data_IF_942961301934
#
_entry.id   IF_942961301934
#
_cell.length_a   1.000
_cell.length_b   1.000
_cell.length_c   1.000
_cell.angle_alpha   90.00
_cell.angle_beta   90.00
_cell.angle_gamma   90.00
#
_symmetry.space_group_name_H-M   'P 1'
#
loop_
_entity.id
_entity.type
_entity.pdbx_description
1 polymer ?
#
# COMPACT_ATOMS: atom_id res chain seq x y z
N UNK A 1 1.12 -5.49 -4.90
CA UNK A 1 0.32 -4.91 -6.21
C UNK A 1 -1.32 -5.76 -6.71
N UNK A 2 -1.57 -6.59 -5.83
CA UNK A 2 -3.03 -7.35 -5.94
C UNK A 2 -3.72 -5.89 -4.91
N UNK A 3 -3.74 -6.00 -4.10
CA UNK A 3 -4.00 -4.46 -3.52
C UNK A 3 -4.70 -3.37 -4.20
N UNK A 4 -3.86 -2.58 -4.99
CA UNK A 4 -4.06 -1.28 -5.59
C UNK A 4 -4.78 -1.76 -6.87
N UNK A 5 -4.35 -2.70 -7.47
CA UNK A 5 -5.55 -3.74 -8.72
C UNK A 5 -7.53 -3.97 -7.90
N UNK A 6 -7.45 -4.41 -6.30
CA UNK A 6 -8.48 -4.14 -6.22
C UNK A 6 -9.06 -3.14 -5.78
N UNK A 7 -8.80 -1.38 -5.80
CA UNK A 7 -8.88 -0.90 -5.44
C UNK A 7 -8.43 0.03 -3.89
N UNK A 8 -7.77 -1.11 -3.60
CA UNK A 8 -7.92 -0.91 -2.11
C UNK A 8 -6.44 0.36 -2.19
N UNK A 9 -6.58 1.42 -2.09
CA UNK A 9 -5.76 2.97 -2.40
C UNK A 9 -5.16 3.37 -0.73
N UNK A 10 -5.83 3.21 0.33
CA UNK A 10 -5.19 3.41 1.28
C UNK A 10 -4.32 2.74 1.94
N UNK A 11 -2.64 3.15 2.82
CA UNK A 11 -1.89 2.61 3.59
C UNK A 11 -2.84 1.38 4.46
N UNK A 12 -3.97 2.12 5.27
CA UNK A 12 -4.77 0.90 6.04
C UNK A 12 -5.48 -0.17 5.42
N UNK A 13 -6.09 0.31 4.44
CA UNK A 13 -6.75 -0.81 3.01
C UNK A 13 -5.63 -1.58 2.65
N UNK A 14 -4.95 -1.42 2.04
CA UNK A 14 -3.49 -2.34 1.64
C UNK A 14 -2.97 -3.08 3.00
N UNK A 15 -2.59 -2.64 4.36
CA UNK A 15 -1.89 -3.06 5.15
C UNK A 15 -3.01 -4.07 5.57
N UNK A 16 -4.20 -3.80 5.29
CA UNK A 16 -5.64 -4.90 6.45
C UNK A 16 -5.98 -5.98 5.31
N UNK A 17 -5.54 -5.77 3.91
CA UNK A 17 -5.68 -7.03 2.93
C UNK A 17 -4.43 -7.53 2.84
N UNK A 18 -2.88 -6.84 3.24
CA UNK A 18 -1.64 -8.24 3.37
C UNK A 18 -1.66 -8.90 4.59
N UNK A 19 -2.01 -8.07 5.66
CA UNK A 19 -2.00 -8.75 7.38
C UNK A 19 -2.84 -8.68 7.73
N UNK A 20 -3.62 -10.22 7.62
CA UNK A 20 -4.65 -10.37 8.11
C UNK A 20 -4.68 -11.30 9.66
N UNK A 21 -5.63 -10.74 10.57
CA UNK A 21 -4.99 -10.61 11.72
C UNK A 21 -4.22 -10.02 12.91
N UNK A 22 -3.27 -9.24 12.57
CA UNK A 22 -2.29 -8.38 13.00
C UNK A 22 -3.16 -8.27 14.17
N UNK A 23 -2.19 -8.37 15.28
CA UNK A 23 -2.56 -7.70 16.47
C UNK A 23 -2.20 -6.27 16.69
N UNK A 24 -3.14 -5.28 17.42
CA UNK A 24 -3.34 -3.75 17.65
C UNK A 24 -1.86 -3.62 17.95
N UNK A 25 -1.08 -4.30 19.02
CA UNK A 25 0.40 -3.87 19.23
C UNK A 25 1.09 -4.05 18.30
N UNK A 26 0.68 -4.72 16.73
CA UNK A 26 1.61 -4.35 15.49
C UNK A 26 1.12 -3.86 14.13
N UNK A 27 -0.18 -3.35 14.66
CA UNK A 27 -1.09 -2.23 13.48
C UNK A 27 0.35 -1.68 12.99
N UNK A 28 0.57 -0.76 13.67
CA UNK A 28 1.58 0.32 12.87
C UNK A 28 2.79 -0.28 12.86
N UNK A 29 3.77 -1.10 12.69
CA UNK A 29 4.73 -1.36 12.04
C UNK A 29 4.46 -2.24 10.61
N UNK A 30 2.86 -2.98 10.92
CA UNK A 30 2.95 -3.69 9.31
C UNK A 30 1.85 -2.40 8.65
N UNK A 31 1.48 -1.23 9.09
CA UNK A 31 1.60 0.28 8.49
C UNK A 31 2.67 0.62 7.71
N UNK A 32 3.69 0.19 8.38
CA UNK A 32 5.30 1.19 8.35
C UNK A 32 6.04 -0.28 7.27
N UNK A 33 5.74 -1.21 7.44
CA UNK A 33 5.82 -1.95 6.04
C UNK A 33 5.44 -1.67 5.17
N UNK A 34 4.28 -1.68 4.69
CA UNK A 34 3.43 -1.10 3.51
C UNK A 34 4.07 0.11 2.88
N UNK A 35 4.35 1.40 3.80
CA UNK A 35 4.60 2.67 3.36
C UNK A 35 6.02 2.19 2.93
N UNK A 36 7.20 1.73 3.19
CA UNK A 36 7.75 1.11 3.12
C UNK A 36 8.16 0.61 1.19
N UNK A 37 7.26 -0.26 1.35
CA UNK A 37 7.08 -0.78 -0.07
C UNK A 37 6.58 -0.24 -1.20
N UNK A 38 5.64 1.00 -0.66
CA UNK A 38 5.08 1.94 -1.64
C UNK A 38 6.26 2.86 -1.83
N UNK A 39 6.90 3.09 -1.14
CA UNK A 39 7.86 4.08 -1.53
C UNK A 39 9.05 3.61 -2.65
N UNK A 40 9.64 1.78 -2.50
CA UNK A 40 9.75 1.63 -3.21
C UNK A 40 9.52 1.37 -5.07
N UNK A 41 7.90 1.20 -4.69
CA UNK A 41 7.08 1.28 -6.19
C UNK A 41 7.13 2.31 -6.43
N UNK A 42 7.37 3.60 -5.95
CA UNK A 42 7.04 4.84 -6.17
C UNK A 42 8.23 5.18 -7.36
N UNK A 43 9.22 4.99 -6.23
CA UNK A 43 10.65 5.32 -6.82
C UNK A 43 10.75 4.63 -8.66
N UNK A 44 10.44 3.30 -8.33
CA UNK A 44 10.33 2.32 -9.55
C UNK A 44 9.41 2.36 -10.85
N UNK A 45 8.73 3.95 -10.61
CA UNK A 45 7.43 4.68 -11.27
C UNK A 45 6.54 3.57 -11.48
N UNK A 46 6.35 2.27 -10.63
CA UNK A 46 4.99 1.98 -11.33
C UNK A 46 3.68 2.12 -9.79
N UNK A 47 4.08 3.00 -9.28
CA UNK A 47 2.87 3.88 -8.17
C UNK A 47 2.99 4.92 -8.28
N UNK A 48 1.91 6.09 -8.18
CA UNK A 48 2.03 7.26 -7.96
C UNK A 48 1.18 7.17 -6.66
N UNK A 49 0.93 8.99 -5.52
CA UNK A 49 0.38 8.81 -4.83
C UNK A 49 -0.29 10.24 -5.36
N UNK A 50 -1.87 9.98 -4.70
CA UNK A 50 -2.58 11.05 -5.23
C UNK A 50 -3.51 11.61 -3.69
N UNK A 51 -3.13 12.67 -3.21
CA UNK A 51 -3.88 12.86 -1.73
C UNK A 51 -3.13 11.99 -1.27
N UNK A 52 -4.27 11.80 -0.10
CA UNK A 52 -4.20 10.00 0.43
C UNK A 52 -4.27 8.59 0.18
N UNK A 53 -4.36 8.71 -1.32
CA UNK A 53 -4.31 7.14 -2.22
C UNK A 53 -2.74 6.75 -3.05
N UNK A 54 -3.11 5.78 -3.15
CA UNK A 54 -2.01 5.33 -4.10
C UNK A 54 -2.42 4.25 -5.39
N UNK A 55 -1.99 5.01 -6.31
CA UNK A 55 -3.01 4.32 -7.58
C UNK A 55 -1.59 3.28 -8.33
N UNK A 56 -1.63 2.60 -9.27
CA UNK A 56 -0.67 1.92 -10.15
C UNK A 56 -0.85 3.21 -11.33
N UNK A 57 0.26 3.06 -11.58
CA UNK A 57 0.64 3.79 -13.18
C UNK A 57 0.61 2.90 -14.26
N UNK A 58 -0.77 2.93 -14.74
CA UNK A 58 -0.50 1.62 -15.64
C UNK A 58 0.16 2.13 -16.94
N UNK A 59 0.80 1.28 -16.78
CA UNK A 59 1.60 0.98 -18.41
C UNK A 59 0.33 0.82 -19.64
N UNK A 60 0.47 1.44 -20.46
CA UNK A 60 -0.33 1.76 -21.62
C UNK A 60 -0.58 0.32 -22.10
#
# INVERSE_FOLDING_TARGET
MAALRSGRNTTGDITQMIYVDVSVALQRVAEFSVLAHLEKLMREGQVKKEGSRYLLISEN
#
